data_IF_828364906412
#
_entry.id   IF_828364906412
#
_cell.length_a   1.000
_cell.length_b   1.000
_cell.length_c   1.000
_cell.angle_alpha   90.00
_cell.angle_beta   90.00
_cell.angle_gamma   90.00
#
_symmetry.space_group_name_H-M   'P 1'
#
loop_
_entity.id
_entity.type
_entity.pdbx_description
1 polymer ?
#
# COMPACT_ATOMS: atom_id res chain seq x y z
N UNK A 1 17.26 -1.37 -12.57
CA UNK A 1 17.05 -0.72 -14.09
C UNK A 1 15.58 -2.07 -14.09
N UNK A 2 14.36 -1.79 -13.56
CA UNK A 2 13.59 -2.74 -14.18
C UNK A 2 13.22 -2.38 -16.08
N UNK A 3 12.71 -3.70 -16.56
CA UNK A 3 12.18 -3.77 -17.71
C UNK A 3 11.41 -2.76 -18.29
N UNK A 4 11.27 -1.63 -19.13
CA UNK A 4 9.66 -1.33 -19.30
C UNK A 4 8.26 -2.16 -19.47
N UNK A 5 8.71 -3.60 -19.65
CA UNK A 5 8.01 -4.51 -19.87
C UNK A 5 7.06 -4.52 -18.59
N UNK A 6 8.47 -4.76 -17.56
CA UNK A 6 7.97 -4.99 -16.05
C UNK A 6 6.90 -3.17 -15.93
N UNK A 7 7.55 -2.59 -16.21
CA UNK A 7 7.09 -0.96 -15.74
C UNK A 7 5.40 -0.92 -16.15
N UNK A 8 5.32 -1.48 -17.13
CA UNK A 8 3.91 -1.49 -17.72
C UNK A 8 2.81 -2.65 -16.82
N UNK A 9 3.69 -3.76 -16.46
CA UNK A 9 3.14 -4.65 -16.02
C UNK A 9 2.71 -4.29 -14.09
N UNK A 10 3.22 -3.80 -13.37
CA UNK A 10 3.23 -3.15 -12.56
C UNK A 10 1.67 -2.06 -11.97
N UNK A 11 1.78 -1.50 -13.56
CA UNK A 11 0.51 -0.81 -13.60
C UNK A 11 -0.90 -1.35 -13.56
N UNK A 12 -0.73 -2.70 -14.26
CA UNK A 12 -1.90 -4.03 -14.62
C UNK A 12 -2.00 -4.42 -13.19
N UNK A 13 -0.88 -4.62 -12.35
CA UNK A 13 -1.07 -5.40 -11.04
C UNK A 13 -1.45 -4.34 -10.08
N UNK A 14 -1.10 -3.35 -10.07
CA UNK A 14 -1.80 -2.13 -8.79
C UNK A 14 -3.58 -2.23 -9.42
N UNK A 15 -3.87 -1.64 -10.48
CA UNK A 15 -5.30 -1.73 -11.20
C UNK A 15 -5.77 -3.16 -10.84
N UNK A 16 -5.14 -4.10 -10.87
CA UNK A 16 -5.96 -5.68 -10.29
C UNK A 16 -6.02 -5.96 -8.59
N UNK A 17 -4.86 -4.86 -8.07
CA UNK A 17 -5.12 -5.09 -6.33
C UNK A 17 -6.52 -4.41 -6.59
N UNK A 18 -6.56 -3.11 -6.92
CA UNK A 18 -8.02 -2.31 -6.50
C UNK A 18 -8.81 -2.76 -7.01
N UNK A 19 -9.06 -3.40 -7.91
CA UNK A 19 -10.07 -4.43 -8.75
C UNK A 19 -10.57 -5.50 -7.47
N UNK A 20 -9.80 -6.16 -7.50
CA UNK A 20 -9.82 -7.51 -6.02
C UNK A 20 -10.15 -6.93 -4.81
N UNK A 21 -9.95 -5.54 -4.57
CA UNK A 21 -10.37 -5.16 -3.19
C UNK A 21 -12.04 -4.39 -2.75
N UNK A 22 -12.20 -3.65 -4.09
CA UNK A 22 -13.60 -3.47 -4.58
C UNK A 22 -14.68 -4.75 -5.15
N UNK A 23 -14.21 -5.77 -5.34
CA UNK A 23 -15.32 -6.85 -5.31
C UNK A 23 -14.94 -7.61 -4.26
N UNK A 24 -13.87 -7.38 -3.70
CA UNK A 24 -14.21 -8.76 -2.73
C UNK A 24 -13.82 -8.48 -0.98
N UNK A 25 -13.25 -7.22 -0.89
CA UNK A 25 -12.98 -6.69 0.14
C UNK A 25 -14.09 -5.52 0.69
N UNK A 26 -14.37 -4.89 -0.34
CA UNK A 26 -15.59 -3.91 0.01
C UNK A 26 -14.80 -2.50 0.37
N UNK A 27 -15.64 -1.66 0.57
CA UNK A 27 -15.62 -0.20 1.37
C UNK A 27 -15.25 -0.58 2.64
N UNK A 28 -14.33 -0.05 3.62
CA UNK A 28 -14.14 0.43 5.23
C UNK A 28 -12.71 -1.15 5.28
N UNK A 29 -12.40 -1.42 4.60
CA UNK A 29 -11.53 -2.37 4.39
C UNK A 29 -10.61 -2.05 5.32
N UNK A 30 -9.66 -3.03 6.39
CA UNK A 30 -8.43 -2.59 6.55
C UNK A 30 -7.65 -2.22 5.85
N UNK A 31 -6.50 -1.54 5.94
CA UNK A 31 -5.76 -1.55 4.93
C UNK A 31 -4.69 -2.41 4.37
N UNK A 32 -3.55 -2.83 3.72
CA UNK A 32 -3.14 -3.61 3.06
C UNK A 32 -1.42 -3.00 2.28
N UNK A 33 -0.31 -3.64 3.03
CA UNK A 33 0.80 -3.72 2.03
C UNK A 33 0.91 -4.76 1.73
N UNK A 34 1.77 -4.50 0.38
CA UNK A 34 1.89 -5.76 -0.63
C UNK A 34 3.09 -5.58 -0.82
N UNK A 35 3.61 -7.01 -1.41
CA UNK A 35 5.15 -6.84 -2.09
C UNK A 35 4.21 -7.13 -3.57
N UNK A 36 5.28 -6.45 -4.90
CA UNK A 36 5.11 -6.66 -6.09
C UNK A 36 6.97 -7.69 -6.47
N UNK A 37 5.69 -9.19 -7.05
CA UNK A 37 7.74 -9.99 -7.37
C UNK A 37 7.75 -10.26 -8.20
N UNK A 38 8.94 -10.18 -9.05
CA UNK A 38 9.09 -11.29 -10.41
C UNK A 38 9.08 -12.61 -9.75
N UNK A 39 8.56 -13.28 -10.47
CA UNK A 39 8.80 -14.71 -10.61
C UNK A 39 9.07 -15.27 -11.77
N UNK A 40 9.83 -16.09 -12.05
CA UNK A 40 10.36 -16.83 -13.01
C UNK A 40 9.25 -17.83 -13.55
N UNK A 41 8.46 -17.47 -14.60
CA UNK A 41 7.70 -18.38 -15.01
C UNK A 41 8.91 -19.71 -16.24
N UNK A 42 7.92 -20.49 -16.35
CA UNK A 42 8.92 -21.83 -16.67
C UNK A 42 9.22 -21.77 -18.01
N UNK A 43 8.50 -20.54 -18.74
CA UNK A 43 8.89 -20.14 -20.38
C UNK A 43 10.25 -19.01 -20.33
N UNK A 44 10.96 -18.89 -19.16
CA UNK A 44 11.69 -17.40 -19.45
C UNK A 44 11.48 -15.84 -19.48
N UNK A 45 9.95 -15.80 -18.91
CA UNK A 45 9.34 -14.40 -19.22
C UNK A 45 9.24 -14.53 -17.49
N UNK A 46 9.43 -13.32 -16.71
CA UNK A 46 9.40 -12.75 -15.87
C UNK A 46 8.06 -12.24 -15.68
N UNK A 47 6.83 -12.68 -14.55
CA UNK A 47 5.55 -12.64 -14.35
C UNK A 47 5.46 -11.86 -13.20
N UNK A 48 4.80 -11.25 -12.89
CA UNK A 48 4.80 -10.05 -11.74
C UNK A 48 3.54 -10.53 -11.25
N UNK A 49 4.02 -11.10 -9.73
CA UNK A 49 2.77 -11.24 -8.44
C UNK A 49 2.79 -10.25 -7.58
N UNK A 50 1.46 -9.67 -7.29
CA UNK A 50 1.00 -9.08 -5.82
C UNK A 50 1.01 -10.19 -4.84
N UNK A 51 1.71 -10.07 -3.94
CA UNK A 51 1.57 -10.83 -2.64
C UNK A 51 1.23 -10.00 -1.52
N UNK A 52 0.13 -10.03 -0.50
CA UNK A 52 -0.14 -9.60 0.69
C UNK A 52 1.05 -9.42 1.52
N UNK A 53 1.38 -8.82 2.27
CA UNK A 53 2.09 -8.62 3.75
C UNK A 53 1.63 -9.38 4.79
N UNK A 54 1.66 -10.29 5.19
CA UNK A 54 0.59 -11.09 6.45
C UNK A 54 0.30 -10.49 7.52
N UNK A 55 0.00 -9.27 7.96
CA UNK A 55 -0.42 -8.60 8.66
C UNK A 55 -1.80 -8.63 9.11
N UNK A 56 -1.89 -9.07 10.25
CA UNK A 56 -2.75 -9.30 10.86
C UNK A 56 -4.27 -8.05 10.68
N UNK A 57 -5.47 -7.87 10.55
CA UNK A 57 -6.45 -6.95 10.44
C UNK A 57 -6.36 -5.79 12.10
N UNK A 58 -6.62 -6.87 13.21
CA UNK A 58 -5.92 -6.09 14.31
C UNK A 58 -4.79 -5.17 14.85
N UNK A 59 -3.49 -5.48 13.85
CA UNK A 59 -2.58 -5.00 14.05
C UNK A 59 -2.75 -3.42 13.32
N UNK A 60 -3.81 -2.45 12.16
CA UNK A 60 -4.36 -2.14 11.75
C UNK A 60 -5.19 -1.03 12.38
N UNK A 61 -5.81 -1.29 13.73
CA UNK A 61 -6.85 -0.96 14.62
C UNK A 61 -5.73 -0.97 15.77
N UNK A 62 -4.62 0.36 15.95
CA UNK A 62 -3.60 0.64 17.15
C UNK A 62 -4.37 1.95 18.16
N UNK A 63 -4.86 1.79 19.07
CA UNK A 63 -5.45 3.36 19.69
C UNK A 63 -4.10 4.30 19.94
N UNK A 64 -4.48 5.62 19.56
CA UNK A 64 -3.57 6.51 19.59
C UNK A 64 -3.57 7.02 20.82
N UNK A 65 -2.23 7.01 21.66
CA UNK A 65 -2.64 7.42 22.98
C UNK A 65 -2.79 8.95 23.64
N UNK A 66 -2.23 9.87 22.46
CA UNK A 66 -2.50 11.50 22.74
C UNK A 66 -3.94 11.26 22.28
N UNK A 67 -5.16 10.36 21.62
CA UNK A 67 -6.20 10.90 21.13
C UNK A 67 -7.08 9.57 21.86
N UNK A 68 -7.79 9.65 23.29
CA UNK A 68 -8.70 8.52 23.54
C UNK A 68 -9.56 8.06 22.48
N UNK A 69 -10.12 6.90 22.24
CA UNK A 69 -11.26 6.58 21.47
C UNK A 69 -10.92 6.83 19.89
N UNK A 70 -9.62 7.69 19.30
CA UNK A 70 -8.88 7.70 18.27
C UNK A 70 -7.79 6.21 17.56
N UNK A 71 -7.86 5.37 16.39
CA UNK A 71 -6.82 4.84 16.52
C UNK A 71 -5.65 6.07 15.67
N UNK A 72 -4.76 5.19 15.21
CA UNK A 72 -3.62 5.69 14.53
C UNK A 72 -3.88 5.75 13.09
N UNK A 73 -3.17 6.91 12.38
CA UNK A 73 -3.69 6.57 10.75
C UNK A 73 -3.03 5.55 10.61
N UNK A 74 -3.70 5.24 9.28
CA UNK A 74 -2.79 4.03 8.68
C UNK A 74 -1.47 3.99 8.46
N UNK A 75 -1.01 5.65 7.63
CA UNK A 75 0.43 5.66 7.26
C UNK A 75 1.54 5.45 8.55
N UNK A 76 0.88 6.27 9.67
CA UNK A 76 1.44 5.87 11.08
C UNK A 76 1.78 4.31 11.51
N UNK A 77 0.94 3.51 11.47
CA UNK A 77 0.75 2.23 11.71
C UNK A 77 1.46 1.56 10.95
N UNK A 78 1.56 1.80 9.42
CA UNK A 78 2.53 1.73 8.56
C UNK A 78 3.70 1.51 8.64
N UNK A 79 4.05 2.76 8.80
CA UNK A 79 5.59 3.31 9.87
C UNK A 79 6.12 2.48 10.78
N UNK A 80 5.17 2.20 11.67
CA UNK A 80 5.26 1.25 13.00
C UNK A 80 5.72 -0.26 12.57
N UNK A 81 5.40 -0.72 11.35
CA UNK A 81 5.10 -2.08 11.34
C UNK A 81 6.48 -2.31 10.22
N UNK A 82 6.89 -1.24 9.55
CA UNK A 82 8.02 -1.04 8.29
C UNK A 82 9.47 -0.99 9.01
N UNK A 83 9.20 -0.71 10.54
CA UNK A 83 9.98 -0.47 11.11
C UNK A 83 10.58 -1.78 11.59
N UNK A 84 9.94 -2.70 12.61
CA UNK A 84 9.64 -3.80 13.14
C UNK A 84 10.39 -5.12 12.28
N UNK A 85 9.75 -5.09 10.75
CA UNK A 85 10.23 -5.51 9.71
C UNK A 85 11.78 -5.44 9.20
N UNK A 86 11.99 -3.93 9.15
CA UNK A 86 13.16 -4.22 9.09
C UNK A 86 14.45 -3.69 9.90
N UNK A 87 13.63 -4.16 10.85
CA UNK A 87 15.05 -3.65 12.14
C UNK A 87 16.07 -5.46 12.14
N UNK A 88 17.17 -5.53 12.90
CA UNK A 88 17.89 -6.21 12.67
C UNK A 88 17.10 -7.47 13.58
N UNK A 89 16.19 -7.21 14.56
CA UNK A 89 15.27 -8.59 15.06
C UNK A 89 14.20 -8.85 13.89
N UNK A 90 13.93 -8.42 13.07
CA UNK A 90 12.50 -8.59 12.06
C UNK A 90 12.34 -10.35 12.24
N UNK A 91 10.95 -10.75 12.27
CA UNK A 91 10.70 -11.76 12.65
C UNK A 91 11.22 -12.62 11.08
N UNK A 92 11.82 -13.80 11.30
CA UNK A 92 11.98 -14.84 10.13
C UNK A 92 10.85 -15.32 9.14
N UNK A 93 9.50 -14.71 9.67
CA UNK A 93 8.90 -15.25 8.51
C UNK A 93 8.90 -14.37 7.63
N UNK A 94 8.89 -12.98 7.61
CA UNK A 94 9.51 -12.02 7.03
C UNK A 94 10.19 -11.89 5.41
N UNK A 95 11.70 -12.60 6.01
CA UNK A 95 12.92 -12.90 5.33
C UNK A 95 12.01 -14.33 4.33
N UNK A 96 11.51 -15.19 4.94
CA UNK A 96 11.06 -16.72 4.16
C UNK A 96 9.52 -15.77 3.28
N UNK A 97 8.79 -14.63 3.40
CA UNK A 97 7.97 -14.24 3.17
C UNK A 97 8.74 -13.55 1.25
N UNK A 98 9.88 -12.82 1.48
CA UNK A 98 10.43 -12.04 0.60
C UNK A 98 10.60 -12.81 -0.05
N UNK A 99 11.44 -14.20 -0.10
CA UNK A 99 12.28 -15.07 -0.79
C UNK A 99 11.44 -16.50 -0.84
N UNK A 100 10.00 -16.31 -0.85
CA UNK A 100 8.91 -17.48 -1.81
C UNK A 100 9.28 -18.02 -2.99
N UNK A 101 9.14 -19.16 -2.79
CA UNK A 101 9.71 -19.25 -4.05
C UNK A 101 10.61 -18.65 -5.04
N UNK A 102 11.38 -18.64 -4.91
CA UNK A 102 12.64 -17.76 -5.40
C UNK A 102 12.27 -16.40 -6.07
N UNK A 103 11.56 -16.30 -5.27
CA UNK A 103 10.34 -14.44 -6.33
C UNK A 103 11.55 -13.37 -5.83
N UNK A 104 11.32 -12.21 -6.55
CA UNK A 104 12.29 -11.43 -6.31
C UNK A 104 11.21 -9.65 -6.21
N UNK A 105 11.51 -9.20 -5.19
CA UNK A 105 10.20 -7.90 -4.52
C UNK A 105 11.17 -6.86 -5.77
N UNK A 106 10.69 -6.26 -6.61
CA UNK A 106 10.42 -5.13 -7.49
C UNK A 106 9.91 -4.09 -7.08
N UNK A 107 8.94 -4.12 -6.67
CA UNK A 107 8.04 -2.69 -5.92
C UNK A 107 6.86 -3.23 -4.41
N UNK A 108 7.02 -2.08 -3.62
CA UNK A 108 5.87 -1.99 -3.10
C UNK A 108 4.77 -1.08 -2.84
N UNK A 109 3.45 -1.79 -2.38
CA UNK A 109 2.31 -0.79 -2.61
C UNK A 109 1.61 -0.78 -1.38
N UNK A 110 0.66 0.05 -1.05
CA UNK A 110 -0.39 0.12 0.07
C UNK A 110 -1.46 0.41 -0.66
N UNK A 111 -2.27 -0.22 -0.36
CA UNK A 111 -4.24 -0.07 -0.29
C UNK A 111 -4.21 1.20 1.22
N UNK A 112 -4.88 1.79 1.12
CA UNK A 112 -5.61 2.03 2.50
C UNK A 112 -6.65 3.31 1.93
N UNK A 113 -7.98 3.17 2.55
CA UNK A 113 -9.07 4.31 2.32
C UNK A 113 -8.92 5.74 2.91
N UNK A 114 -9.69 6.94 2.83
CA UNK A 114 -9.24 8.11 3.50
C UNK A 114 -10.21 8.97 2.64
N UNK A 115 -10.19 10.46 3.36
CA UNK A 115 -11.54 11.52 2.53
C UNK A 115 -10.57 12.67 1.46
N UNK A 116 -11.05 12.76 0.41
CA UNK A 116 -10.59 14.10 -0.62
C UNK A 116 -10.38 15.26 -0.15
N UNK A 117 -11.31 15.70 1.20
CA UNK A 117 -11.33 16.72 1.50
C UNK A 117 -10.64 16.79 2.75
N UNK A 118 -10.28 18.16 3.34
CA UNK A 118 -9.86 18.30 4.44
C UNK A 118 -10.99 18.27 5.49
N UNK A 119 -11.29 17.22 6.67
CA UNK A 119 -12.96 17.00 7.13
C UNK A 119 -13.72 18.34 7.43
N UNK A 120 -14.50 18.02 7.50
CA UNK A 120 -15.96 19.28 8.31
C UNK A 120 -15.43 19.61 9.24
N UNK A 121 -16.06 20.89 10.10
CA UNK A 121 -16.18 21.11 11.27
C UNK A 121 -16.55 20.27 12.24
N UNK A 122 -16.06 19.81 12.77
CA UNK A 122 -16.14 18.24 14.13
C UNK A 122 -15.53 17.05 13.60
N UNK A 123 -15.55 17.48 12.29
CA UNK A 123 -14.00 15.75 12.28
C UNK A 123 -13.20 15.68 12.74
N UNK A 124 -13.20 14.15 13.36
CA UNK A 124 -12.14 13.31 13.94
C UNK A 124 -11.47 12.46 13.07
N UNK A 125 -10.49 12.66 12.85
CA UNK A 125 -9.58 11.15 11.90
C UNK A 125 -9.58 10.31 12.65
N UNK A 126 -9.73 9.02 12.17
CA UNK A 126 -9.47 8.20 12.14
C UNK A 126 -10.35 7.03 12.72
N UNK A 127 -12.32 7.00 12.74
CA UNK A 127 -13.23 5.84 12.64
C UNK A 127 -13.73 6.26 11.43
N UNK A 128 -13.80 5.44 10.19
CA UNK A 128 -14.25 4.90 9.10
C UNK A 128 -15.90 4.30 9.17
N UNK A 129 -16.02 3.74 10.47
CA UNK A 129 -17.22 3.24 10.69
C UNK A 129 -18.34 3.71 11.57
N UNK A 130 -18.35 5.34 11.98
CA UNK A 130 -19.25 6.27 12.60
C UNK A 130 -19.95 6.81 11.53
N UNK A 131 -19.38 7.14 9.98
CA UNK A 131 -19.67 7.87 8.90
C UNK A 131 -20.77 7.56 7.74
N UNK A 132 -22.32 7.97 7.88
CA UNK A 132 -23.16 7.79 6.50
C UNK A 132 -22.06 7.51 5.73
N UNK A 133 -22.52 6.87 4.19
CA UNK A 133 -21.89 6.76 3.50
C UNK A 133 -21.93 7.91 2.29
N UNK A 134 -20.54 9.09 2.12
CA UNK A 134 -20.86 10.03 1.50
C UNK A 134 -19.94 9.41 0.50
N UNK A 135 -20.59 9.32 -0.43
CA UNK A 135 -19.85 8.85 -2.17
C UNK A 135 -18.82 9.44 -2.36
N UNK A 136 -19.13 10.79 -2.54
CA UNK A 136 -18.74 12.25 -3.19
C UNK A 136 -16.99 12.44 -2.04
N UNK A 137 -16.67 11.69 -0.78
CA UNK A 137 -15.45 12.47 -0.18
C UNK A 137 -14.91 11.42 -0.02
N UNK A 138 -15.01 10.35 -0.21
CA UNK A 138 -14.97 8.75 0.00
C UNK A 138 -13.63 8.21 -0.67
N UNK A 139 -12.34 8.04 -0.65
CA UNK A 139 -10.75 7.48 -1.66
C UNK A 139 -10.47 6.38 -0.81
N UNK A 140 -10.52 5.35 -2.20
CA UNK A 140 -9.48 4.17 -1.88
C UNK A 140 -7.89 4.80 -2.82
N UNK A 141 -6.97 4.26 -2.16
CA UNK A 141 -6.03 4.94 -2.45
C UNK A 141 -4.98 3.66 -2.46
N UNK A 142 -3.97 3.78 -3.72
CA UNK A 142 -2.95 2.65 -3.41
C UNK A 142 -1.43 3.56 -4.18
N UNK A 143 -1.06 3.68 -3.13
CA UNK A 143 0.61 4.09 -3.42
C UNK A 143 1.71 3.31 -3.51
N UNK A 144 2.20 2.76 -4.70
CA UNK A 144 3.64 2.30 -4.73
C UNK A 144 4.78 3.16 -4.98
N UNK A 145 6.03 2.14 -4.65
CA UNK A 145 7.14 2.45 -5.56
C UNK A 145 7.83 1.56 -5.78
N UNK A 146 8.45 1.41 -6.75
CA UNK A 146 9.39 0.75 -7.47
C UNK A 146 11.18 0.19 -7.24
N UNK A 147 11.72 -0.64 -7.39
CA UNK A 147 13.51 -0.23 -7.15
C UNK A 147 13.81 0.50 -8.11
N UNK A 148 13.90 1.26 -8.83
CA UNK A 148 13.98 2.35 -9.41
C UNK A 148 13.54 3.64 -8.82
N UNK A 149 12.99 3.66 -8.27
CA UNK A 149 12.02 4.72 -7.58
C UNK A 149 11.04 5.70 -7.89
N UNK A 150 10.28 4.96 -8.88
CA UNK A 150 9.32 5.36 -9.28
C UNK A 150 8.23 5.44 -8.60
N UNK A 151 7.59 6.50 -8.34
CA UNK A 151 6.32 6.31 -7.53
C UNK A 151 4.54 6.54 -8.21
N UNK A 152 3.73 5.48 -8.21
CA UNK A 152 2.50 5.23 -8.73
C UNK A 152 1.71 5.85 -7.34
N UNK A 153 0.23 6.31 -8.10
CA UNK A 153 -0.51 6.70 -7.12
C UNK A 153 -2.19 6.43 -7.79
N UNK A 154 -2.77 5.20 -7.52
CA UNK A 154 -4.21 4.89 -8.09
C UNK A 154 -5.23 5.32 -6.85
N UNK A 155 -6.09 6.29 -7.67
CA UNK A 155 -6.92 6.76 -6.70
C UNK A 155 -8.10 6.30 -7.37
N UNK A 156 -9.16 5.85 -6.42
CA UNK A 156 -10.93 5.65 -6.73
C UNK A 156 -11.67 6.38 -5.88
N UNK A 157 -12.61 7.33 -6.22
CA UNK A 157 -13.68 8.24 -5.15
C UNK A 157 -14.95 6.50 -5.13
N UNK A 158 -15.91 6.77 -3.83
CA UNK A 158 -16.60 5.42 -3.86
C UNK A 158 -17.81 5.98 -5.00
N UNK A 159 -17.99 5.02 -5.67
CA UNK A 159 -19.51 5.26 -6.54
C UNK A 159 -18.54 5.31 -7.83
N UNK A 160 -17.56 5.52 -8.14
CA UNK A 160 -16.54 5.85 -9.40
C UNK A 160 -16.09 4.13 -10.09
N UNK A 161 -16.50 4.23 -11.15
CA UNK A 161 -16.12 2.91 -12.12
C UNK A 161 -14.92 2.34 -12.35
N UNK A 162 -14.14 3.74 -12.35
CA UNK A 162 -12.45 3.46 -12.54
C UNK A 162 -11.85 4.14 -12.01
N UNK A 163 -10.47 3.88 -11.64
CA UNK A 163 -9.79 4.50 -10.53
C UNK A 163 -8.75 5.39 -11.91
N UNK A 164 -8.14 6.77 -10.66
CA UNK A 164 -7.39 7.73 -11.94
C UNK A 164 -5.85 6.87 -11.36
N UNK A 165 -5.04 6.60 -12.06
CA UNK A 165 -3.68 6.17 -11.99
C UNK A 165 -2.45 7.64 -12.77
N UNK A 166 -2.18 8.02 -12.00
CA UNK A 166 -0.51 8.78 -12.03
C UNK A 166 0.29 8.19 -11.57
N UNK A 167 1.92 8.47 -12.17
CA UNK A 167 3.03 7.98 -12.46
C UNK A 167 4.16 8.92 -12.58
N UNK A 168 4.90 8.65 -11.66
CA UNK A 168 5.75 9.84 -11.33
C UNK A 168 6.97 9.10 -11.45
N UNK A 169 7.82 9.30 -12.48
CA UNK A 169 9.52 8.84 -12.88
C UNK A 169 10.08 9.34 -12.19
N UNK A 170 9.83 10.63 -11.69
CA UNK A 170 11.31 11.59 -10.70
C UNK A 170 10.52 12.13 -9.91
N UNK A 171 9.63 11.73 -8.48
CA UNK A 171 9.34 12.21 -7.71
C UNK A 171 9.62 12.98 -6.56
N UNK A 172 9.12 14.25 -6.81
CA UNK A 172 9.62 15.39 -5.39
C UNK A 172 10.15 15.08 -4.66
N UNK A 173 11.08 15.59 -4.45
CA UNK A 173 11.49 15.37 -2.51
C UNK A 173 10.26 15.30 -1.23
N UNK A 174 9.22 15.95 -1.64
CA UNK A 174 8.20 16.34 -0.77
C UNK A 174 7.35 15.12 -0.88
N UNK A 175 6.96 14.52 -1.94
CA UNK A 175 6.36 13.07 -2.34
C UNK A 175 7.42 11.68 -1.76
N UNK A 176 8.63 12.08 -1.86
CA UNK A 176 9.35 10.35 -0.89
C UNK A 176 9.45 11.37 0.78
N UNK A 177 9.20 12.34 0.90
CA UNK A 177 8.92 12.54 2.29
C UNK A 177 7.74 11.77 2.86
N UNK A 178 7.16 11.50 2.17
CA UNK A 178 5.63 11.41 3.02
C UNK A 178 5.61 9.93 3.23
N UNK A 179 5.21 9.63 4.40
CA UNK A 179 5.33 8.68 6.00
C UNK A 179 5.28 7.34 4.68
N UNK A 180 4.08 7.22 3.95
CA UNK A 180 3.52 6.28 2.93
C UNK A 180 4.97 5.50 2.07
N UNK A 181 5.27 6.67 1.63
CA UNK A 181 5.96 6.53 0.31
C UNK A 181 7.73 5.67 1.16
N UNK A 182 8.23 6.81 2.07
CA UNK A 182 9.31 6.43 2.58
C UNK A 182 8.83 5.06 3.44
N UNK A 183 8.23 4.82 4.48
CA UNK A 183 7.74 3.38 4.86
C UNK A 183 7.85 2.18 3.59
N UNK A 184 7.01 2.66 2.77
CA UNK A 184 6.90 1.25 1.48
C UNK A 184 8.59 1.32 0.86
N UNK A 185 9.69 2.76 0.55
CA UNK A 185 10.47 2.36 0.46
C UNK A 185 11.99 1.79 0.95
N UNK A 186 11.60 1.69 2.74
CA UNK A 186 12.24 0.80 3.49
C UNK A 186 11.87 -0.32 3.42
N UNK A 187 10.77 -0.76 3.38
CA UNK A 187 10.49 -2.12 2.95
C UNK A 187 10.70 -2.51 1.97
N UNK A 188 10.66 -1.81 1.00
CA UNK A 188 11.23 -2.19 -0.71
C UNK A 188 13.05 -2.85 -0.44
N UNK A 189 13.95 -1.47 0.43
CA UNK A 189 15.00 -1.61 0.44
C UNK A 189 15.51 -2.96 1.86
N UNK A 190 14.81 -3.82 2.24
CA UNK A 190 14.54 -4.68 3.02
C UNK A 190 15.18 -5.91 2.45
N UNK A 191 16.28 -6.53 3.04
CA UNK A 191 16.90 -7.84 2.30
C UNK A 191 16.58 -9.19 2.89
N UNK A 192 16.15 -10.02 2.42
CA UNK A 192 16.37 -11.34 3.15
C UNK A 192 17.88 -12.15 3.52
#
# INVERSE_FOLDING_TARGET
MLDPELVTHITTTLTDIEAFADARLGWDAPPRAYGIFTQPDGGGRALLVAAPLPIRESQWHLPDPQRPGVNLSAALVLGGITFQLTEPGAPAWFGRWLTKNGRQLVATAFLFEGYTTSGYAGYTPGDLNEFPAMADAEVRIIAAIDIDGRVWQLVRRRGDSTPELTVMEQPPPEVNATNVIYALARLLAARA
#
